data_IF_705050637580
#
_entry.id   IF_705050637580
#
_cell.length_a   1.000
_cell.length_b   1.000
_cell.length_c   1.000
_cell.angle_alpha   90.00
_cell.angle_beta   90.00
_cell.angle_gamma   90.00
#
_symmetry.space_group_name_H-M   'P 1'
#
loop_
_entity.id
_entity.type
_entity.pdbx_description
1 polymer ?
#
# COMPACT_ATOMS: atom_id res chain seq x y z
N UNK A 1 -13.25 -16.90 15.22
CA UNK A 1 -12.85 -16.22 16.44
C UNK A 1 -11.38 -16.10 16.08
N UNK A 2 -10.69 -14.82 16.10
CA UNK A 2 -9.19 -14.72 16.29
C UNK A 2 -8.24 -14.77 17.22
N UNK A 3 -7.85 -15.74 17.31
CA UNK A 3 -6.81 -15.67 18.28
C UNK A 3 -5.73 -15.10 19.25
N UNK A 4 -5.31 -15.10 20.16
CA UNK A 4 -4.42 -14.00 20.50
C UNK A 4 -3.27 -14.00 19.56
N UNK A 5 -2.46 -14.65 19.95
CA UNK A 5 -1.10 -15.18 18.86
C UNK A 5 -1.52 -14.64 16.87
N UNK A 6 -2.61 -14.94 16.70
CA UNK A 6 -3.60 -14.06 15.19
C UNK A 6 -3.24 -12.43 15.00
N UNK A 7 -3.87 -11.93 16.11
CA UNK A 7 -3.74 -10.58 16.42
C UNK A 7 -2.58 -10.54 16.51
N UNK A 8 -1.88 -10.61 17.36
CA UNK A 8 -0.39 -10.25 17.67
C UNK A 8 0.50 -10.08 16.55
N UNK A 9 -0.09 -11.27 15.73
CA UNK A 9 0.76 -11.42 14.42
C UNK A 9 0.29 -10.11 13.02
N UNK A 10 -0.72 -9.91 13.05
CA UNK A 10 -1.44 -9.05 12.44
C UNK A 10 -0.51 -7.45 12.94
N UNK A 11 -0.82 -7.45 14.05
CA UNK A 11 -0.23 -6.13 15.03
C UNK A 11 1.25 -5.72 14.33
N UNK A 12 2.23 -6.84 14.07
CA UNK A 12 3.30 -6.62 13.82
C UNK A 12 3.65 -6.96 12.13
N UNK A 13 2.49 -7.50 11.60
CA UNK A 13 2.56 -6.87 10.15
C UNK A 13 2.57 -6.10 9.66
N UNK A 14 1.06 -4.82 10.47
CA UNK A 14 0.93 -3.99 10.23
C UNK A 14 2.30 -2.76 10.90
N UNK A 15 3.16 -2.93 12.04
CA UNK A 15 3.60 -2.12 12.16
C UNK A 15 5.55 -1.96 10.92
N UNK A 16 5.35 -2.99 10.43
CA UNK A 16 6.23 -3.68 9.45
C UNK A 16 6.04 -2.51 8.25
N UNK A 17 4.64 -2.84 7.97
CA UNK A 17 4.33 -1.62 6.42
C UNK A 17 4.15 -0.34 6.91
N UNK A 18 3.62 0.02 7.89
CA UNK A 18 3.69 1.36 8.24
C UNK A 18 4.90 2.26 8.37
N UNK A 19 6.24 1.20 8.82
CA UNK A 19 7.84 1.29 8.87
C UNK A 19 8.07 1.69 7.68
N UNK A 20 7.58 0.61 6.52
CA UNK A 20 7.97 0.54 5.15
C UNK A 20 7.55 2.20 4.58
N UNK A 21 5.99 2.18 4.96
CA UNK A 21 5.73 3.94 4.09
C UNK A 21 6.63 4.87 4.57
N UNK A 22 6.60 4.64 5.74
CA UNK A 22 7.53 6.17 6.37
C UNK A 22 8.89 6.28 5.91
N UNK A 23 9.88 4.85 6.17
CA UNK A 23 10.98 5.31 5.11
C UNK A 23 10.67 5.60 3.33
N UNK A 24 9.68 4.98 2.84
CA UNK A 24 9.52 5.26 1.02
C UNK A 24 9.39 7.18 1.62
N UNK A 25 8.28 7.55 2.23
CA UNK A 25 8.37 8.74 1.93
C UNK A 25 9.45 9.64 2.42
N UNK A 26 10.07 9.09 3.08
CA UNK A 26 11.40 10.16 4.25
C UNK A 26 12.93 9.69 3.25
N UNK A 27 12.85 8.83 2.90
CA UNK A 27 14.34 8.64 1.76
C UNK A 27 14.02 7.68 0.46
N UNK A 28 13.20 7.70 0.21
CA UNK A 28 12.71 6.97 -1.11
C UNK A 28 12.28 5.49 -0.79
N UNK A 29 12.03 5.03 -2.04
CA UNK A 29 11.83 3.18 -2.23
C UNK A 29 13.29 2.70 -2.72
N UNK A 30 14.68 2.99 -3.02
CA UNK A 30 15.69 2.26 -2.89
C UNK A 30 16.66 2.58 -1.49
N UNK A 31 16.13 2.97 -0.25
CA UNK A 31 16.22 3.48 1.13
C UNK A 31 15.52 1.88 1.96
N UNK A 32 14.31 1.76 1.41
CA UNK A 32 13.71 0.38 1.77
C UNK A 32 14.67 -0.89 1.46
N UNK A 33 14.55 -1.18 2.54
CA UNK A 33 15.74 -2.87 2.89
C UNK A 33 15.19 -3.61 4.28
N UNK A 34 15.53 -4.92 4.33
CA UNK A 34 15.04 -5.61 5.08
C UNK A 34 15.46 -5.11 6.89
N UNK A 35 17.02 -4.34 6.47
CA UNK A 35 17.89 -4.13 7.32
C UNK A 35 17.03 -2.76 8.05
N UNK A 36 17.14 -1.51 7.14
CA UNK A 36 16.93 -0.54 7.05
C UNK A 36 15.15 -0.81 7.94
N UNK A 37 14.45 -1.51 7.97
CA UNK A 37 13.66 -1.85 8.59
C UNK A 37 13.38 -2.55 10.17
N UNK A 38 13.96 -3.50 9.83
CA UNK A 38 14.60 -4.38 11.55
C UNK A 38 15.17 -2.65 12.26
N UNK A 39 15.92 -2.00 11.64
CA UNK A 39 16.74 -1.17 12.50
C UNK A 39 15.21 -0.03 13.04
N UNK A 40 14.38 0.36 12.13
CA UNK A 40 13.08 1.20 12.11
C UNK A 40 12.61 0.80 13.61
N UNK A 41 12.29 -0.44 13.64
CA UNK A 41 11.37 -0.98 14.00
C UNK A 41 11.38 -2.05 15.39
N UNK A 42 13.12 -2.04 15.84
CA UNK A 42 13.75 -2.83 16.89
C UNK A 42 13.48 -4.13 16.44
N UNK A 43 13.63 -4.74 15.82
CA UNK A 43 13.39 -6.02 15.36
C UNK A 43 15.01 -6.25 14.55
N UNK A 44 15.26 -7.67 14.52
CA UNK A 44 16.23 -8.56 13.90
C UNK A 44 15.83 -9.09 12.55
N UNK A 45 16.80 -8.35 11.37
CA UNK A 45 16.56 -8.68 10.00
C UNK A 45 16.14 -10.40 9.60
N UNK A 46 16.54 -11.23 10.41
CA UNK A 46 15.67 -12.62 10.24
C UNK A 46 14.49 -13.03 10.89
N UNK A 47 14.13 -11.71 11.90
CA UNK A 47 12.86 -11.75 12.74
C UNK A 47 11.89 -11.44 11.70
N UNK A 48 11.71 -10.58 10.66
CA UNK A 48 10.82 -9.88 9.82
C UNK A 48 10.89 -10.53 8.46
N UNK A 49 11.74 -12.01 8.25
CA UNK A 49 11.13 -13.02 7.49
C UNK A 49 10.08 -13.90 7.94
N UNK A 50 9.71 -14.04 9.33
CA UNK A 50 8.80 -14.65 9.57
C UNK A 50 7.39 -14.15 9.06
N UNK A 51 7.58 -12.83 8.57
CA UNK A 51 6.47 -11.84 8.31
C UNK A 51 6.44 -11.87 7.07
N UNK A 52 7.08 -11.66 5.93
CA UNK A 52 7.55 -10.93 4.83
C UNK A 52 8.43 -11.87 4.54
N UNK A 53 8.92 -12.62 2.71
CA UNK A 53 9.52 -12.93 2.13
C UNK A 53 10.72 -12.10 2.16
N UNK A 54 9.98 -10.92 1.72
CA UNK A 54 11.31 -9.95 1.24
C UNK A 54 11.02 -8.34 1.31
N UNK A 55 11.67 -7.65 0.58
CA UNK A 55 10.88 -6.01 0.48
C UNK A 55 9.89 -6.10 -0.38
N UNK A 56 10.31 -6.81 -1.24
CA UNK A 56 8.98 -7.06 -2.59
C UNK A 56 7.52 -7.46 -2.33
N UNK A 57 7.80 -8.22 -1.13
CA UNK A 57 6.27 -8.56 -0.44
C UNK A 57 5.58 -7.86 0.38
N UNK A 58 6.70 -7.10 0.87
CA UNK A 58 6.37 -6.08 1.94
C UNK A 58 5.74 -4.32 1.03
N UNK A 59 6.29 -4.35 0.01
CA UNK A 59 6.09 -3.23 -0.95
C UNK A 59 4.65 -3.56 -1.43
N UNK A 60 4.49 -4.59 -1.97
CA UNK A 60 3.01 -5.22 -2.80
C UNK A 60 2.27 -5.29 -1.63
N UNK A 61 2.61 -5.43 -0.26
CA UNK A 61 0.78 -5.29 0.32
C UNK A 61 0.80 -3.98 0.75
N UNK A 62 1.79 -3.07 0.82
CA UNK A 62 1.73 -1.47 1.53
C UNK A 62 0.93 -0.88 -0.30
N UNK A 63 1.31 -1.39 -1.42
CA UNK A 63 0.52 -1.20 -2.13
C UNK A 63 -1.20 -1.73 -2.50
N UNK A 64 -1.34 -2.75 -1.80
CA UNK A 64 -2.62 -3.80 -1.94
C UNK A 64 -3.49 -3.10 -0.84
N UNK A 65 -2.83 -2.52 -0.11
CA UNK A 65 -3.51 -1.54 1.32
C UNK A 65 -3.63 -0.12 0.81
N UNK A 66 -3.04 0.21 -0.15
CA UNK A 66 -3.50 1.37 -0.71
C UNK A 66 -4.68 1.30 -1.60
N UNK A 67 -4.58 0.47 -2.51
CA UNK A 67 -5.70 0.07 -3.40
C UNK A 67 -7.28 -0.51 -2.68
N UNK A 68 -6.90 -1.40 -1.43
CA UNK A 68 -7.97 -1.46 -0.84
C UNK A 68 -8.91 -0.15 -0.51
N UNK A 69 -7.97 1.06 0.08
CA UNK A 69 -8.81 2.18 0.61
C UNK A 69 -9.05 3.43 -0.82
N UNK A 70 -8.44 2.85 -2.08
CA UNK A 70 -9.01 3.78 -2.90
C UNK A 70 -10.40 3.23 -3.07
N UNK A 71 -10.01 1.61 -3.85
CA UNK A 71 -11.71 1.09 -4.18
C UNK A 71 -12.61 1.35 -2.76
N UNK A 72 -12.20 1.31 -1.64
CA UNK A 72 -13.47 1.73 -1.00
C UNK A 72 -14.08 2.81 -0.89
N UNK A 73 -13.55 3.87 -1.05
CA UNK A 73 -13.56 4.99 -1.48
C UNK A 73 -14.25 5.48 -2.90
N UNK A 74 -14.25 4.51 -3.94
CA UNK A 74 -14.86 4.67 -5.16
C UNK A 74 -15.89 3.71 -4.96
N UNK A 75 -16.17 2.97 -4.27
CA UNK A 75 -17.48 2.20 -4.04
C UNK A 75 -18.26 2.98 -3.03
N UNK A 76 -17.90 4.28 -2.79
CA UNK A 76 -18.94 4.74 -2.01
C UNK A 76 -20.27 5.64 -3.13
N UNK A 77 -19.07 6.22 -4.54
CA UNK A 77 -19.87 6.84 -5.64
C UNK A 77 -21.12 6.29 -5.84
N UNK A 78 -22.27 6.56 -6.15
CA UNK A 78 -23.60 6.08 -6.33
C UNK A 78 -23.54 5.82 -8.13
N UNK A 79 -24.02 4.53 -8.34
CA UNK A 79 -23.51 3.71 -9.62
C UNK A 79 -24.86 3.99 -10.11
N UNK A 80 -25.92 4.91 -9.63
CA UNK A 80 -27.11 5.16 -10.73
C UNK A 80 -26.98 6.37 -11.10
N UNK A 81 -25.95 7.23 -10.76
CA UNK A 81 -25.95 8.62 -11.48
C UNK A 81 -25.91 8.30 -12.74
N UNK A 82 -26.02 9.67 -13.93
CA UNK A 82 -25.71 9.70 -14.94
C UNK A 82 -24.36 9.69 -15.52
N UNK A 83 -23.58 9.42 -16.58
CA UNK A 83 -22.32 8.87 -16.87
C UNK A 83 -21.06 9.70 -16.58
N UNK A 84 -21.77 10.81 -16.79
CA UNK A 84 -20.38 11.65 -16.74
C UNK A 84 -20.50 12.36 -15.08
N UNK A 85 -21.78 12.33 -14.32
CA UNK A 85 -21.63 12.59 -12.99
C UNK A 85 -21.05 11.35 -12.13
N UNK A 86 -21.17 10.18 -12.62
CA UNK A 86 -20.36 9.44 -11.80
C UNK A 86 -19.43 9.35 -12.27
N UNK A 87 -18.41 9.59 -13.45
CA UNK A 87 -17.19 9.56 -13.81
C UNK A 87 -16.49 11.17 -12.54
N UNK A 88 -17.38 11.84 -12.60
CA UNK A 88 -16.96 12.85 -11.83
C UNK A 88 -16.84 12.45 -10.40
N UNK A 89 -18.03 11.86 -9.73
CA UNK A 89 -17.70 11.29 -8.20
C UNK A 89 -16.30 10.39 -8.20
N UNK A 90 -16.36 9.33 -9.50
CA UNK A 90 -14.76 8.85 -9.54
C UNK A 90 -13.84 9.64 -9.17
N UNK A 91 -13.78 10.66 -10.13
CA UNK A 91 -12.45 11.58 -9.79
C UNK A 91 -12.16 12.28 -8.63
N UNK A 92 -13.60 12.82 -7.64
CA UNK A 92 -13.26 13.57 -6.55
C UNK A 92 -12.90 12.19 -5.66
N UNK A 93 -13.68 11.14 -5.61
CA UNK A 93 -13.23 9.82 -4.74
C UNK A 93 -11.35 9.88 -4.89
N UNK A 94 -10.84 9.26 -6.10
CA UNK A 94 -9.49 9.12 -6.80
C UNK A 94 -8.21 10.54 -6.21
N UNK A 95 -9.18 11.59 -6.21
CA UNK A 95 -8.21 12.55 -6.02
C UNK A 95 -8.25 12.87 -4.20
N UNK A 96 -9.01 12.24 -3.48
CA UNK A 96 -9.67 12.25 -2.24
C UNK A 96 -8.89 11.73 -1.55
N UNK A 97 -8.56 10.91 -1.99
CA UNK A 97 -7.89 8.95 -1.57
C UNK A 97 -6.35 9.74 -1.35
N UNK A 98 -5.30 10.40 -2.52
CA UNK A 98 -4.31 10.89 -2.86
C UNK A 98 -4.50 11.71 -1.74
N UNK A 99 -5.19 12.73 -1.65
CA UNK A 99 -5.01 13.56 -0.56
C UNK A 99 -4.93 13.55 1.24
N UNK A 100 -6.28 12.37 1.32
CA UNK A 100 -5.79 11.61 2.57
C UNK A 100 -4.62 11.16 2.91
N UNK A 101 -4.19 10.07 1.87
CA UNK A 101 -3.38 8.92 1.98
C UNK A 101 -2.07 9.19 1.52
N UNK A 102 -1.62 10.25 1.01
CA UNK A 102 -0.12 10.39 0.49
C UNK A 102 0.96 9.48 0.45
N UNK A 103 1.20 8.87 1.45
CA UNK A 103 2.01 8.23 2.05
C UNK A 103 1.88 6.77 0.98
N UNK A 104 0.79 6.46 1.00
CA UNK A 104 0.25 5.16 0.19
C UNK A 104 0.16 5.74 -1.40
N UNK A 105 -0.28 6.53 -1.59
CA UNK A 105 -0.37 6.93 -2.94
C UNK A 105 0.93 7.19 -3.47
N UNK A 106 1.67 7.53 -2.96
CA UNK A 106 3.57 8.01 -3.55
C UNK A 106 4.05 6.10 -3.56
N UNK A 107 3.33 5.49 -2.76
CA UNK A 107 4.43 3.98 -2.64
C UNK A 107 3.91 3.32 -3.96
N UNK A 108 2.46 3.58 -4.80
CA UNK A 108 1.65 3.09 -5.54
C UNK A 108 2.00 3.15 -6.68
N UNK A 109 2.80 4.75 -6.98
CA UNK A 109 3.17 5.56 -8.18
C UNK A 109 4.64 5.31 -8.36
N UNK A 110 5.53 4.89 -7.30
CA UNK A 110 6.75 4.98 -7.37
C UNK A 110 7.59 3.63 -6.98
N UNK A 111 6.43 2.40 -6.67
CA UNK A 111 6.65 0.91 -6.47
C UNK A 111 6.42 0.26 -8.04
N UNK A 112 5.45 0.76 -8.62
CA UNK A 112 5.09 0.21 -9.94
C UNK A 112 6.12 0.50 -10.91
N UNK A 113 6.78 -0.58 -11.02
CA UNK A 113 7.24 0.06 -12.95
C UNK A 113 5.12 -0.20 -13.81
N UNK A 114 5.33 0.62 -14.74
CA UNK A 114 3.52 0.61 -15.16
C UNK A 114 4.02 -1.14 -15.57
N UNK A 115 2.29 -1.19 -15.50
CA UNK A 115 1.57 -2.78 -16.05
C UNK A 115 2.02 -2.63 -17.42
N UNK A 116 2.77 -3.44 -17.94
CA UNK A 116 3.22 -4.06 -19.57
C UNK A 116 2.66 -3.25 -20.49
N UNK A 117 2.75 -2.52 -20.86
CA UNK A 117 2.74 -2.14 -22.50
C UNK A 117 3.45 -2.75 -23.42
N UNK A 118 3.83 -3.94 -22.73
CA UNK A 118 3.39 -5.57 -23.59
C UNK A 118 2.71 -6.49 -23.69
N UNK A 119 1.08 -6.17 -23.51
CA UNK A 119 -0.42 -6.70 -23.44
C UNK A 119 -0.68 -5.52 -24.60
N UNK A 120 -0.59 -4.47 -25.12
CA UNK A 120 -1.19 -3.27 -26.77
C UNK A 120 -0.38 -3.31 -27.39
N UNK A 121 0.17 -4.21 -27.68
CA UNK A 121 0.15 -4.48 -29.56
C UNK A 121 -1.07 -5.84 -30.38
N UNK A 122 -1.83 -5.01 -30.86
CA UNK A 122 -2.64 -6.00 -31.79
C UNK A 122 -1.93 -6.95 -32.63
#
# INVERSE_FOLDING_TARGET
MSTPRTKRRLRTKQAILDAARAIIVEDGLPALSMRTLADRIDYSPAGLYEYFGGKEEIVAAVCDEGQHYLFEAMDQVDKSLAPADYLHGIGIAYIGFALEHPDYFLVMFTAAPPPDMAGATA
#
